data_IF_456544752326
#
_entry.id   IF_456544752326
#
_cell.length_a   1.000
_cell.length_b   1.000
_cell.length_c   1.000
_cell.angle_alpha   90.00
_cell.angle_beta   90.00
_cell.angle_gamma   90.00
#
_symmetry.space_group_name_H-M   'P 1'
#
loop_
_entity.id
_entity.type
_entity.pdbx_description
1 polymer ?
#
# COMPACT_ATOMS: atom_id res chain seq x y z
N UNK A 1 19.60 32.57 -0.73
CA UNK A 1 19.92 31.80 -1.41
C UNK A 1 20.13 30.31 -0.23
N UNK A 2 19.11 29.35 0.41
CA UNK A 2 19.49 28.67 0.76
C UNK A 2 20.22 27.15 0.34
N UNK A 3 21.54 26.90 1.40
CA UNK A 3 22.28 25.95 1.45
C UNK A 3 21.69 24.72 1.19
N UNK A 4 21.19 23.76 0.40
CA UNK A 4 20.92 21.86 0.15
C UNK A 4 21.57 21.53 0.98
N UNK A 5 21.98 21.26 2.02
CA UNK A 5 22.90 20.45 3.09
C UNK A 5 23.12 18.98 2.22
N UNK A 6 23.87 18.31 2.01
CA UNK A 6 24.23 16.96 1.17
C UNK A 6 24.19 16.00 2.25
N UNK A 7 22.73 15.21 2.08
CA UNK A 7 23.22 13.92 2.73
C UNK A 7 24.11 12.80 2.08
N UNK A 8 24.98 12.61 1.98
CA UNK A 8 25.83 11.48 1.49
C UNK A 8 24.98 9.75 2.01
N UNK A 9 23.57 9.86 1.69
CA UNK A 9 22.58 8.82 2.60
C UNK A 9 22.91 7.92 1.18
N UNK A 10 22.05 6.70 1.85
CA UNK A 10 21.07 5.96 0.83
C UNK A 10 20.32 6.42 0.16
N UNK A 11 20.40 6.82 -1.18
CA UNK A 11 19.23 6.91 -2.13
C UNK A 11 18.37 6.13 -1.45
N UNK A 12 17.01 6.29 -1.06
CA UNK A 12 16.10 5.36 -0.19
C UNK A 12 15.15 6.08 -1.17
N UNK A 13 14.67 5.79 -2.38
CA UNK A 13 13.94 6.39 -3.68
C UNK A 13 12.89 5.84 -3.31
N UNK A 14 12.39 4.88 -2.32
CA UNK A 14 11.04 4.34 -2.15
C UNK A 14 10.39 5.52 -1.37
N UNK A 15 8.99 5.04 -1.75
CA UNK A 15 8.21 6.40 -1.18
C UNK A 15 6.73 5.57 -1.19
N UNK A 16 6.00 6.26 0.64
CA UNK A 16 4.81 5.79 0.59
C UNK A 16 3.65 5.87 -0.80
N UNK A 17 2.97 4.57 -0.71
CA UNK A 17 2.31 4.64 -2.24
C UNK A 17 1.10 4.57 -1.94
N UNK A 18 0.60 3.82 -1.00
CA UNK A 18 -0.85 3.31 -0.56
C UNK A 18 -0.98 2.83 0.90
N UNK A 19 -2.40 2.99 1.72
CA UNK A 19 -2.62 2.64 2.93
C UNK A 19 -3.70 1.92 2.40
N UNK A 20 -3.67 0.65 2.80
CA UNK A 20 -5.06 -0.42 2.72
C UNK A 20 -5.24 -1.15 3.91
N UNK A 21 -6.56 -1.10 4.62
CA UNK A 21 -7.09 -1.29 5.47
C UNK A 21 -7.75 -3.11 5.63
N UNK A 22 -7.48 -3.61 4.65
CA UNK A 22 -8.57 -4.40 3.79
C UNK A 22 -7.76 -5.85 3.45
N UNK A 23 -7.59 -7.01 4.12
CA UNK A 23 -6.90 -8.00 3.25
C UNK A 23 -7.04 -8.26 2.10
N UNK A 24 -8.83 -8.73 1.88
CA UNK A 24 -8.84 -8.78 0.12
C UNK A 24 -7.87 -7.93 -0.69
N UNK A 25 -8.44 -6.69 -0.33
CA UNK A 25 -7.43 -5.41 -1.08
C UNK A 25 -6.25 -5.38 -1.32
N UNK A 26 -5.80 -5.46 0.03
CA UNK A 26 -4.00 -6.28 -0.03
C UNK A 26 -3.69 -7.15 -0.93
N UNK A 27 -4.35 -8.33 -0.83
CA UNK A 27 -3.79 -9.22 -1.59
C UNK A 27 -4.07 -8.95 -3.19
N UNK A 28 -4.82 -8.16 -3.44
CA UNK A 28 -4.84 -8.05 -5.08
C UNK A 28 -3.93 -6.68 -5.64
N UNK A 29 -3.42 -6.09 -4.32
CA UNK A 29 -1.99 -4.86 -4.87
C UNK A 29 -0.93 -5.81 -5.00
N UNK A 30 -1.12 -6.68 -4.04
CA UNK A 30 0.63 -7.45 -4.38
C UNK A 30 0.52 -8.27 -5.34
N UNK A 31 -0.71 -8.97 -5.73
CA UNK A 31 -0.80 -9.70 -7.20
C UNK A 31 -0.52 -8.75 -8.42
N UNK A 32 -1.12 -7.34 -8.37
CA UNK A 32 -0.73 -6.57 -9.65
C UNK A 32 0.96 -6.14 -9.43
N UNK A 33 1.02 -5.60 -8.38
CA UNK A 33 2.93 -5.11 -8.27
C UNK A 33 3.69 -6.50 -8.62
N UNK A 34 3.53 -7.67 -7.73
CA UNK A 34 4.02 -8.79 -8.47
C UNK A 34 4.29 -9.35 -10.53
N UNK A 35 3.07 -9.15 -10.37
CA UNK A 35 2.78 -9.30 -12.44
C UNK A 35 2.92 -8.27 -12.92
N UNK A 36 3.40 -7.03 -12.34
CA UNK A 36 4.18 -6.18 -13.19
C UNK A 36 5.55 -6.13 -12.58
N UNK A 37 6.11 -6.66 -12.03
CA UNK A 37 7.82 -6.41 -11.50
C UNK A 37 8.10 -5.84 -11.01
N UNK A 38 7.17 -4.83 -10.13
CA UNK A 38 7.02 -3.89 -9.31
C UNK A 38 7.53 -4.15 -7.85
N UNK A 39 8.68 -3.52 -7.65
CA UNK A 39 9.46 -3.73 -5.98
C UNK A 39 8.14 -3.06 -5.19
N UNK A 40 8.14 -3.79 -4.20
CA UNK A 40 7.27 -3.47 -3.04
C UNK A 40 7.56 -3.64 -1.63
N UNK A 41 7.73 -2.63 -0.66
CA UNK A 41 7.44 -2.96 0.36
C UNK A 41 6.56 -2.77 1.17
N UNK A 42 5.66 -3.54 2.05
CA UNK A 42 4.38 -3.82 2.83
C UNK A 42 4.92 -3.57 4.00
N UNK A 43 4.47 -2.45 5.12
CA UNK A 43 4.60 -2.53 6.08
C UNK A 43 3.38 -2.26 6.92
N UNK A 44 3.18 -3.62 7.65
CA UNK A 44 2.07 -3.35 8.78
C UNK A 44 2.44 -2.81 9.78
N UNK A 45 1.45 -1.85 9.86
CA UNK A 45 1.13 -1.15 10.78
C UNK A 45 1.06 -2.22 12.66
N UNK A 46 2.12 -2.63 13.38
CA UNK A 46 1.70 -4.00 14.52
C UNK A 46 0.43 -2.67 14.94
N UNK A 47 -0.77 -3.45 14.61
CA UNK A 47 -2.01 -3.07 16.10
C UNK A 47 -1.50 -4.33 17.34
N UNK A 48 -0.68 -3.20 18.15
CA UNK A 48 0.05 -4.27 19.31
C UNK A 48 -0.34 -5.13 20.06
N UNK A 49 -0.27 -6.22 19.95
CA UNK A 49 -0.32 -7.14 20.97
C UNK A 49 -1.99 -8.01 21.28
N UNK A 50 -2.84 -7.58 19.71
CA UNK A 50 -4.27 -8.03 19.93
C UNK A 50 -4.73 -9.11 19.01
N UNK A 51 -3.40 -9.59 18.40
CA UNK A 51 -3.75 -10.69 17.74
C UNK A 51 -3.65 -12.10 18.39
N UNK A 52 -3.76 -12.23 20.07
CA UNK A 52 -3.90 -13.12 20.38
C UNK A 52 -5.35 -13.71 20.68
N UNK A 53 -6.38 -12.34 20.79
CA UNK A 53 -7.81 -12.62 21.13
C UNK A 53 -8.43 -12.47 20.24
N UNK A 54 -8.12 -11.90 19.03
CA UNK A 54 -9.48 -11.79 17.77
C UNK A 54 -9.37 -12.94 16.85
N UNK A 55 -9.93 -13.89 16.91
CA UNK A 55 -10.28 -15.19 15.82
C UNK A 55 -11.68 -14.62 14.80
N UNK A 56 -11.47 -13.29 14.95
CA UNK A 56 -12.63 -12.12 14.08
C UNK A 56 -12.42 -11.06 13.19
N UNK A 57 -12.09 -10.93 12.27
CA UNK A 57 -11.42 -10.00 11.18
C UNK A 57 -10.99 -8.66 11.57
N UNK A 58 -9.37 -8.59 11.57
CA UNK A 58 -8.52 -7.60 11.75
C UNK A 58 -8.21 -6.70 10.21
N UNK A 59 -9.12 -5.71 10.66
CA UNK A 59 -8.67 -4.80 9.17
C UNK A 59 -7.46 -4.78 9.54
N UNK A 60 -6.55 -5.39 8.75
CA UNK A 60 -4.85 -5.52 8.74
C UNK A 60 -4.84 -3.96 8.11
N UNK A 61 -3.82 -3.34 8.43
CA UNK A 61 -3.44 -1.88 8.03
C UNK A 61 -1.94 -2.18 7.41
N UNK A 62 -1.65 -2.23 6.62
CA UNK A 62 -0.36 -2.36 5.61
C UNK A 62 -0.46 -0.83 4.72
N UNK A 63 0.92 -0.42 4.79
CA UNK A 63 1.34 0.86 3.92
C UNK A 63 2.34 0.17 2.64
N UNK A 64 2.15 0.47 1.52
CA UNK A 64 2.93 -0.28 0.47
C UNK A 64 4.33 1.02 0.41
N UNK A 65 5.55 0.83 0.17
CA UNK A 65 5.95 1.29 -0.18
C UNK A 65 6.73 0.83 -2.03
N UNK A 66 6.99 1.72 -3.06
CA UNK A 66 7.17 1.50 -3.99
C UNK A 66 8.56 2.10 -4.44
N UNK A 67 9.19 1.96 -5.38
CA UNK A 67 10.23 2.77 -6.26
C UNK A 67 9.31 4.25 -6.48
N UNK A 68 10.14 5.42 -6.14
CA UNK A 68 9.14 6.34 -6.96
C UNK A 68 8.96 6.27 -8.38
N UNK A 69 10.14 5.99 -9.08
CA UNK A 69 9.60 6.03 -10.60
C UNK A 69 8.71 4.82 -11.50
N UNK A 70 8.24 4.12 -10.21
CA UNK A 70 7.18 3.06 -10.42
C UNK A 70 6.27 3.56 -9.77
N UNK A 71 5.76 4.21 -9.35
CA UNK A 71 4.96 5.42 -8.93
C UNK A 71 3.45 5.75 -9.52
N UNK A 72 4.24 6.51 -10.69
CA UNK A 72 3.39 6.54 -11.99
C UNK A 72 2.11 5.40 -12.88
N UNK A 73 3.50 4.71 -12.95
CA UNK A 73 3.02 2.43 -13.60
C UNK A 73 1.89 2.43 -12.60
N UNK A 74 2.44 2.01 -11.32
CA UNK A 74 1.56 1.06 -10.12
C UNK A 74 0.21 2.05 -9.91
N UNK A 75 -0.07 3.60 -9.96
CA UNK A 75 -1.50 4.37 -9.86
C UNK A 75 -2.48 3.76 -10.59
N UNK A 76 -1.72 3.61 -12.29
CA UNK A 76 -2.54 3.09 -13.33
C UNK A 76 -3.30 2.11 -13.07
N UNK A 77 -1.69 1.16 -12.41
CA UNK A 77 -2.55 -0.56 -12.74
C UNK A 77 -3.17 -0.99 -11.16
N UNK A 78 -3.07 -0.08 -10.30
CA UNK A 78 -3.80 -0.61 -9.11
C UNK A 78 -5.48 0.24 -9.02
N UNK A 79 -5.65 1.26 -9.94
CA UNK A 79 -6.68 2.18 -9.80
C UNK A 79 -7.99 1.36 -9.91
N UNK A 80 -7.71 0.56 -10.93
CA UNK A 80 -9.12 -0.56 -10.84
C UNK A 80 -9.35 -1.28 -9.34
N UNK A 81 -8.66 -1.38 -8.45
CA UNK A 81 -8.76 -2.02 -7.21
C UNK A 81 -8.98 -0.79 -6.32
N UNK A 82 -8.46 0.06 -6.49
CA UNK A 82 -8.93 1.24 -5.34
C UNK A 82 -10.13 2.36 -5.73
N UNK A 83 -10.38 2.09 -7.14
CA UNK A 83 -11.45 2.75 -7.66
C UNK A 83 -12.67 2.20 -6.83
N UNK A 84 -12.92 0.89 -7.12
CA UNK A 84 -14.20 -0.05 -6.68
C UNK A 84 -14.85 0.27 -4.91
N UNK A 85 -13.88 0.88 -4.69
CA UNK A 85 -14.29 0.90 -3.22
C UNK A 85 -15.62 2.05 -2.64
N UNK A 86 -15.68 2.19 -3.92
CA UNK A 86 -17.06 3.44 -4.06
C UNK A 86 -18.56 2.98 -4.19
N UNK A 87 -18.40 1.42 -4.59
CA UNK A 87 -19.60 0.70 -5.47
C UNK A 87 -20.39 -0.09 -4.54
N UNK A 88 -19.65 -0.43 -3.81
CA UNK A 88 -19.86 -1.48 -2.74
C UNK A 88 -21.25 -1.55 -1.52
N UNK A 89 -21.33 0.11 -1.86
CA UNK A 89 -22.76 0.91 -0.61
C UNK A 89 -23.69 0.66 -1.48
N UNK A 90 -24.13 0.22 -2.43
CA UNK A 90 -25.24 0.13 -3.47
C UNK A 90 -25.92 -0.56 -3.50
N UNK A 91 -26.19 -1.78 -3.36
CA UNK A 91 -26.76 -2.76 -3.16
C UNK A 91 -27.92 -3.45 -1.77
N UNK A 92 -28.55 -2.59 -1.68
CA UNK A 92 -29.54 -3.14 -0.52
C UNK A 92 -30.66 -2.33 -1.17
N UNK A 93 -31.86 -2.37 -1.97
CA UNK A 93 -33.03 -2.15 -2.36
C UNK A 93 -33.89 -3.13 -2.54
#
# INVERSE_FOLDING_TARGET
MEKKTTALGTVNNEVDFCKVYDMGTKEQIERILLANRISYSCRFEKQGFFSKLFGVGEKALCTFRIHDEEVPRAKRLVASVLGNKNKRKEIKK
#
